data_IF_868048115329
#
_entry.id   IF_868048115329
#
_cell.length_a   1.000
_cell.length_b   1.000
_cell.length_c   1.000
_cell.angle_alpha   90.00
_cell.angle_beta   90.00
_cell.angle_gamma   90.00
#
_symmetry.space_group_name_H-M   'P 1'
#
loop_
_entity.id
_entity.type
_entity.pdbx_description
1 polymer ?
#
# COMPACT_ATOMS: atom_id res chain seq x y z
N UNK A 1 49.42 29.26 40.86
CA UNK A 1 48.75 27.26 40.88
C UNK A 1 46.84 27.59 41.26
N UNK A 2 46.39 26.83 40.65
CA UNK A 2 44.22 27.16 40.09
C UNK A 2 44.25 26.44 41.38
N UNK A 3 43.07 27.23 42.36
CA UNK A 3 41.54 27.14 42.57
C UNK A 3 40.74 27.23 42.03
N UNK A 4 40.00 26.06 41.61
CA UNK A 4 38.52 25.79 41.35
C UNK A 4 37.44 25.92 42.18
N UNK A 5 36.12 25.49 42.74
CA UNK A 5 35.27 25.14 41.89
C UNK A 5 34.01 26.55 42.11
N UNK A 6 33.07 26.58 41.20
CA UNK A 6 31.80 26.73 41.54
C UNK A 6 30.88 25.77 40.62
N UNK A 7 30.26 24.82 41.22
CA UNK A 7 29.61 23.46 40.54
C UNK A 7 28.24 24.23 40.23
N UNK A 8 27.71 24.76 38.90
CA UNK A 8 26.22 24.49 38.16
C UNK A 8 25.67 23.79 38.15
N UNK A 9 24.60 23.37 39.61
CA UNK A 9 23.88 22.47 39.09
C UNK A 9 22.84 22.64 38.26
N UNK A 10 22.72 21.87 37.33
CA UNK A 10 21.40 22.52 35.95
C UNK A 10 20.56 21.05 35.65
N UNK A 11 19.57 20.59 36.83
CA UNK A 11 19.12 19.32 36.73
C UNK A 11 17.89 19.93 35.13
N UNK A 12 17.95 19.71 34.81
CA UNK A 12 16.72 19.86 33.39
C UNK A 12 16.38 18.85 33.64
N UNK A 13 15.27 18.45 33.82
CA UNK A 13 14.50 16.89 34.18
C UNK A 13 13.91 16.91 32.42
N UNK A 14 13.95 15.85 31.94
CA UNK A 14 13.86 15.64 30.69
C UNK A 14 12.24 14.89 30.77
N UNK A 15 11.95 15.70 30.27
CA UNK A 15 10.31 14.63 30.13
C UNK A 15 9.86 14.20 28.93
N UNK A 16 9.53 12.68 29.12
CA UNK A 16 8.75 12.03 27.99
C UNK A 16 7.57 12.35 27.18
N UNK A 17 8.33 13.28 25.96
CA UNK A 17 7.23 13.57 24.74
C UNK A 17 6.94 12.39 24.50
N UNK A 18 5.25 12.15 24.67
CA UNK A 18 4.56 10.83 24.62
C UNK A 18 3.60 11.81 22.97
N UNK A 19 4.43 11.35 21.70
CA UNK A 19 4.00 11.19 20.75
C UNK A 19 3.00 10.12 20.58
N UNK A 20 1.34 10.27 20.54
CA UNK A 20 0.41 9.80 19.95
C UNK A 20 0.13 10.23 18.58
N UNK A 21 0.40 9.20 18.17
CA UNK A 21 0.59 8.87 16.38
C UNK A 21 -1.10 8.88 16.38
N UNK A 22 -1.97 10.17 15.92
CA UNK A 22 -2.93 10.14 15.24
C UNK A 22 -3.37 9.31 13.63
N UNK A 23 -3.02 8.14 13.61
CA UNK A 23 -3.43 7.75 12.02
C UNK A 23 -4.37 8.15 11.67
N UNK A 24 -4.11 9.03 10.81
CA UNK A 24 -5.53 9.52 9.74
C UNK A 24 -5.33 9.05 8.73
N UNK A 25 -6.29 8.30 7.98
CA UNK A 25 -6.66 7.87 6.68
C UNK A 25 -6.61 8.82 5.61
N UNK A 26 -5.00 9.24 4.82
CA UNK A 26 -5.11 9.87 4.12
C UNK A 26 -5.47 9.49 3.07
N UNK A 27 -7.27 9.48 3.05
CA UNK A 27 -7.49 9.37 1.31
C UNK A 27 -7.06 10.42 0.66
N UNK A 28 -5.64 10.40 -0.15
CA UNK A 28 -5.52 10.62 -1.17
C UNK A 28 -6.27 10.41 -2.33
N UNK A 29 -7.57 11.60 -2.87
CA UNK A 29 -8.16 11.48 -3.85
C UNK A 29 -7.34 12.12 -5.17
N UNK A 30 -6.16 11.06 -5.59
CA UNK A 30 -5.61 11.31 -6.54
C UNK A 30 -6.06 10.71 -7.50
N UNK A 31 -6.42 11.46 -8.80
CA UNK A 31 -6.36 11.06 -10.07
C UNK A 31 -5.40 10.60 -10.51
N UNK A 32 -3.87 10.77 -9.42
CA UNK A 32 -2.66 9.75 -9.52
C UNK A 32 -3.06 8.18 -9.48
N UNK A 33 -1.81 7.64 -10.75
CA UNK A 33 -1.86 6.24 -10.65
C UNK A 33 -0.03 6.31 -9.74
N UNK A 34 -0.99 5.10 -8.99
CA UNK A 34 0.21 4.72 -8.18
C UNK A 34 0.11 3.13 -7.97
N UNK A 35 1.01 2.74 -7.60
CA UNK A 35 1.10 1.57 -7.75
C UNK A 35 2.20 1.16 -6.34
N UNK A 36 2.07 -0.28 -5.44
CA UNK A 36 2.69 -0.24 -4.29
C UNK A 36 2.82 -2.28 -4.19
N UNK A 37 3.75 -2.52 -4.10
CA UNK A 37 3.86 -4.04 -3.64
C UNK A 37 4.64 -3.82 -2.10
N UNK A 38 3.47 -5.16 -1.13
CA UNK A 38 4.56 -5.35 0.09
C UNK A 38 4.61 -6.68 0.05
N UNK A 39 5.63 -7.51 0.83
CA UNK A 39 5.74 -9.10 0.62
C UNK A 39 6.20 -8.88 2.35
N UNK A 40 5.66 -9.81 3.28
CA UNK A 40 6.04 -10.22 4.18
C UNK A 40 5.72 -11.76 4.91
N UNK A 41 6.34 -12.25 5.38
CA UNK A 41 6.47 -14.02 5.81
C UNK A 41 4.88 -14.37 5.21
N UNK A 42 4.94 -15.28 4.18
CA UNK A 42 4.08 -16.34 3.58
C UNK A 42 3.05 -15.46 2.82
N UNK A 43 3.02 -13.46 2.47
CA UNK A 43 2.17 -13.03 1.61
C UNK A 43 2.54 -11.90 0.86
N UNK A 44 2.25 -11.61 -0.14
CA UNK A 44 2.63 -10.70 -0.97
C UNK A 44 1.02 -10.08 -1.44
N UNK A 45 1.18 -8.88 -1.69
CA UNK A 45 0.24 -8.25 -1.51
C UNK A 45 0.81 -6.44 -2.99
N UNK A 46 0.22 -6.76 -3.85
CA UNK A 46 0.04 -5.27 -5.05
C UNK A 46 -1.30 -4.54 -4.54
N UNK A 47 -1.02 -3.08 -4.58
CA UNK A 47 -2.09 -2.31 -4.38
C UNK A 47 -1.52 -1.22 -5.93
N UNK A 48 -2.95 -0.61 -6.33
CA UNK A 48 -2.70 -0.40 -7.57
C UNK A 48 -4.29 0.70 -7.35
N UNK A 49 -4.04 1.87 -8.12
CA UNK A 49 -5.09 2.80 -7.93
C UNK A 49 -4.75 3.81 -8.89
N UNK A 50 -5.81 4.59 -9.15
CA UNK A 50 -5.80 5.62 -10.84
C UNK A 50 -6.52 5.03 -11.84
N UNK A 51 -5.90 5.43 -13.08
CA UNK A 51 -6.66 5.10 -14.44
C UNK A 51 -5.36 3.93 -15.43
N UNK A 52 -4.03 3.64 -14.95
CA UNK A 52 -3.14 3.58 -15.61
C UNK A 52 -2.11 2.96 -14.56
N UNK A 53 -1.78 1.64 -13.80
CA UNK A 53 -0.61 1.48 -13.17
C UNK A 53 -0.52 -0.36 -13.59
N UNK A 54 1.09 -0.18 -12.94
CA UNK A 54 1.20 -2.23 -13.60
C UNK A 54 2.24 -2.46 -11.76
N UNK A 55 1.83 -3.30 -11.67
CA UNK A 55 2.81 -3.67 -10.18
C UNK A 55 2.79 -5.33 -10.42
N UNK A 56 3.81 -5.91 -10.15
CA UNK A 56 4.57 -7.29 -10.11
C UNK A 56 4.37 -7.64 -8.81
N UNK A 57 3.31 -8.42 -8.62
CA UNK A 57 3.32 -9.27 -7.10
C UNK A 57 3.61 -10.67 -7.46
N UNK A 58 5.01 -11.06 -6.97
CA UNK A 58 6.01 -12.20 -7.07
C UNK A 58 6.20 -12.20 -8.69
N UNK A 59 5.50 -13.21 -9.07
CA UNK A 59 5.47 -13.89 -10.29
C UNK A 59 4.27 -13.21 -11.61
N UNK A 60 2.89 -13.01 -10.49
CA UNK A 60 2.02 -12.50 -11.68
C UNK A 60 2.16 -10.77 -11.67
N UNK A 61 1.70 -10.47 -12.77
CA UNK A 61 1.70 -9.06 -13.99
C UNK A 61 0.57 -8.71 -13.27
N UNK A 62 0.41 -7.46 -12.52
CA UNK A 62 -1.05 -7.19 -12.61
C UNK A 62 -1.22 -5.74 -13.03
N UNK A 63 -2.25 -5.18 -14.09
CA UNK A 63 -2.46 -4.33 -14.75
C UNK A 63 -3.67 -3.75 -14.62
N UNK A 64 -4.03 -2.65 -14.56
CA UNK A 64 -4.86 -1.47 -14.62
C UNK A 64 -4.97 -0.35 -16.04
N UNK A 65 -5.38 -0.93 -17.17
CA UNK A 65 -5.53 -0.87 -18.66
C UNK A 65 -6.52 -0.29 -19.29
N UNK A 66 -6.78 0.39 -19.21
CA UNK A 66 -8.39 1.75 -20.20
C UNK A 66 -9.42 1.68 -19.09
N UNK A 67 -9.19 1.38 -17.41
CA UNK A 67 -10.13 1.58 -16.92
C UNK A 67 -11.27 0.12 -16.38
N UNK A 68 -9.89 -1.27 -16.74
CA UNK A 68 -10.02 -2.79 -16.46
C UNK A 68 -8.78 -2.84 -15.86
N UNK A 69 -9.41 -4.00 -15.04
CA UNK A 69 -8.14 -4.79 -14.02
C UNK A 69 -7.54 -5.90 -15.01
N UNK A 70 -6.36 -6.61 -14.98
CA UNK A 70 -6.14 -7.54 -15.69
C UNK A 70 -4.70 -8.17 -14.61
N UNK A 71 -4.55 -9.64 -14.99
CA UNK A 71 -3.78 -10.50 -13.96
C UNK A 71 -3.08 -11.45 -15.35
N UNK A 72 -2.11 -10.85 -15.87
CA UNK A 72 -1.06 -11.98 -16.64
C UNK A 72 -2.08 -12.38 -17.92
N UNK A 73 -2.81 -10.73 -18.19
CA UNK A 73 -3.61 -10.71 -19.25
C UNK A 73 -4.55 -10.90 -19.27
N UNK A 74 -5.18 -11.70 -18.02
CA UNK A 74 -6.49 -12.40 -17.81
C UNK A 74 -7.34 -10.88 -17.30
N UNK A 75 -9.01 -10.57 -18.05
CA UNK A 75 -9.44 -9.34 -17.74
C UNK A 75 -10.34 -9.82 -16.23
N UNK A 76 -10.62 -9.07 -15.30
CA UNK A 76 -11.01 -9.19 -14.54
C UNK A 76 -12.39 -7.79 -13.94
N UNK A 77 -12.40 -7.55 -15.52
CA UNK A 77 -13.55 -6.34 -15.65
C UNK A 77 -13.13 -4.84 -15.29
N UNK A 78 -14.21 -4.13 -15.60
CA UNK A 78 -13.83 -2.23 -15.17
C UNK A 78 -13.90 -2.07 -14.07
N UNK A 79 -12.74 -1.30 -14.03
CA UNK A 79 -13.05 -1.00 -11.97
C UNK A 79 -13.42 0.70 -12.10
N UNK A 80 -13.68 1.55 -11.51
CA UNK A 80 -13.57 2.90 -11.38
C UNK A 80 -11.98 3.88 -10.91
N UNK A 81 -12.18 4.97 -11.42
CA UNK A 81 -10.88 5.24 -11.31
C UNK A 81 -10.11 5.62 -9.58
N UNK A 82 -11.42 5.55 -9.39
CA UNK A 82 -10.98 6.51 -7.80
C UNK A 82 -11.04 4.60 -6.86
N UNK A 83 -11.17 3.80 -7.40
CA UNK A 83 -11.00 1.82 -6.54
C UNK A 83 -9.75 2.15 -6.61
N UNK A 84 -9.77 1.08 -4.98
CA UNK A 84 -8.56 0.31 -4.99
C UNK A 84 -8.21 -0.93 -5.48
N UNK A 85 -7.41 -1.40 -6.44
CA UNK A 85 -7.02 -2.58 -6.50
C UNK A 85 -5.72 -3.17 -6.03
N UNK A 86 -6.37 -4.70 -4.93
CA UNK A 86 -5.47 -5.12 -4.55
C UNK A 86 -5.55 -6.68 -4.95
N UNK A 87 -4.48 -7.26 -5.71
CA UNK A 87 -3.94 -8.44 -5.94
C UNK A 87 -3.12 -9.32 -4.27
N UNK A 88 -3.71 -10.14 -3.67
CA UNK A 88 -3.26 -11.07 -2.56
C UNK A 88 -2.70 -11.96 -2.99
N UNK A 89 -1.33 -12.87 -2.44
CA UNK A 89 -1.07 -14.33 -2.72
C UNK A 89 -0.77 -14.29 -1.17
N UNK A 90 -1.25 -15.64 -0.81
CA UNK A 90 -1.20 -15.91 0.65
C UNK A 90 -0.99 -17.62 0.30
N UNK A 91 -0.21 -18.04 0.97
CA UNK A 91 -0.31 -19.72 1.03
C UNK A 91 -0.40 -20.23 -0.43
N UNK A 92 0.07 -19.60 -1.61
CA UNK A 92 -0.75 -19.59 -3.16
C UNK A 92 -1.66 -19.61 -3.55
N UNK A 93 -2.48 -19.13 -2.69
CA UNK A 93 -3.88 -18.87 -3.15
C UNK A 93 -3.83 -17.16 -3.56
N UNK A 94 -4.55 -17.33 -4.52
CA UNK A 94 -4.10 -16.07 -5.77
C UNK A 94 -5.76 -14.99 -5.51
N UNK A 95 -6.25 -13.91 -5.19
CA UNK A 95 -7.65 -12.91 -4.64
C UNK A 95 -6.92 -11.80 -5.23
N UNK A 96 -7.95 -11.01 -6.56
CA UNK A 96 -7.92 -9.88 -6.68
C UNK A 96 -9.33 -9.31 -6.07
N UNK A 97 -8.79 -8.22 -5.09
CA UNK A 97 -10.11 -7.53 -4.87
C UNK A 97 -10.03 -6.38 -5.47
N UNK A 98 -11.35 -5.26 -5.28
CA UNK A 98 -11.58 -4.04 -5.75
C UNK A 98 -12.48 -3.42 -4.67
N UNK A 99 -11.85 -2.15 -4.17
CA UNK A 99 -12.78 -1.73 -3.31
C UNK A 99 -13.15 -2.87 -2.34
N UNK A 100 -11.80 -4.03 -1.97
CA UNK A 100 -11.98 -5.01 -0.68
C UNK A 100 -13.24 -6.05 -1.01
N UNK A 101 -13.93 -5.99 -2.06
CA UNK A 101 -14.52 -6.72 -2.81
C UNK A 101 -14.08 -8.11 -3.68
N UNK A 102 -13.77 -9.52 -3.41
CA UNK A 102 -13.07 -10.16 -4.15
C UNK A 102 -14.16 -9.92 -5.31
N UNK A 103 -13.22 -10.61 -6.81
CA UNK A 103 -13.29 -10.48 -8.22
C UNK A 103 -13.02 -12.16 -8.77
N UNK A 104 -13.67 -12.09 -9.35
CA UNK A 104 -13.48 -13.22 -10.37
C UNK A 104 -13.21 -13.02 -11.90
N UNK A 105 -12.50 -13.41 -12.42
CA UNK A 105 -11.72 -13.10 -13.55
C UNK A 105 -13.17 -12.86 -14.75
N UNK A 106 -13.20 -12.37 -15.91
CA UNK A 106 -14.29 -11.98 -16.69
C UNK A 106 -13.93 -13.48 -17.43
N UNK A 107 -14.96 -13.81 -18.30
CA UNK A 107 -15.67 -14.76 -19.08
C UNK A 107 -15.13 -14.63 -20.05
N UNK A 108 -14.04 -15.05 -21.20
CA UNK A 108 -13.25 -14.81 -22.65
C UNK A 108 -14.15 -14.23 -23.70
N UNK A 109 -13.89 -13.19 -24.59
CA UNK A 109 -14.69 -13.08 -25.18
C UNK A 109 -14.92 -14.01 -26.34
N UNK A 110 -16.49 -14.22 -26.78
CA UNK A 110 -16.45 -15.38 -27.43
C UNK A 110 -16.77 -14.88 -29.22
#
# INVERSE_FOLDING_TARGET
MITEPETMKHALRLLPLLAVLLTSPSYALGDSNSSSVSITDGQAVGTLRGSSAIATVLDDKVELRDGAVYVNGQSYGPVPRNAEVKYVIRGGNRTLLVDGKPRKPAAPAR
#
